data_IF_831396781586
#
_entry.id   IF_831396781586
#
_cell.length_a   1.000
_cell.length_b   1.000
_cell.length_c   1.000
_cell.angle_alpha   90.00
_cell.angle_beta   90.00
_cell.angle_gamma   90.00
#
_symmetry.space_group_name_H-M   'P 1'
#
loop_
_entity.id
_entity.type
_entity.pdbx_description
1 polymer ?
#
# COMPACT_ATOMS: atom_id res chain seq x y z
N UNK A 1 15.26 15.39 -9.80
CA UNK A 1 13.93 14.84 -9.18
C UNK A 1 13.44 13.90 -10.68
N UNK A 2 14.25 13.69 -11.40
CA UNK A 2 14.11 12.52 -12.49
C UNK A 2 14.11 11.11 -12.37
N UNK A 3 14.65 11.05 -11.07
CA UNK A 3 14.60 9.32 -10.86
C UNK A 3 13.26 8.84 -9.75
N UNK A 4 12.49 8.91 -9.63
CA UNK A 4 11.45 8.84 -8.69
C UNK A 4 10.01 8.25 -9.20
N UNK A 5 10.15 8.26 -10.60
CA UNK A 5 8.64 7.79 -11.21
C UNK A 5 8.52 6.86 -12.05
N UNK A 6 10.09 5.73 -11.91
CA UNK A 6 10.04 4.65 -12.78
C UNK A 6 10.06 4.68 -13.87
N UNK A 7 9.86 5.79 -14.83
CA UNK A 7 9.70 5.58 -16.05
C UNK A 7 10.55 4.09 -16.79
N UNK A 8 10.17 2.84 -16.62
CA UNK A 8 10.94 2.20 -17.45
C UNK A 8 11.29 2.63 -18.66
N UNK A 9 12.07 2.61 -18.96
CA UNK A 9 13.01 2.49 -20.76
C UNK A 9 12.20 1.57 -21.51
N UNK A 10 10.99 1.87 -22.29
CA UNK A 10 10.65 0.58 -22.95
C UNK A 10 11.17 0.81 -24.23
N UNK A 11 12.85 -0.16 -25.11
CA UNK A 11 13.14 -0.22 -25.89
C UNK A 11 11.95 -1.14 -26.69
N UNK A 12 11.57 -0.17 -28.34
CA UNK A 12 11.01 -0.24 -28.70
C UNK A 12 10.03 -2.04 -28.72
N UNK A 13 8.79 -1.92 -28.74
CA UNK A 13 8.04 -2.87 -29.05
C UNK A 13 6.49 -2.19 -29.28
N UNK A 14 6.45 -2.18 -30.13
CA UNK A 14 4.45 -1.17 -30.26
C UNK A 14 4.27 -0.27 -29.72
N UNK A 15 4.13 1.16 -30.67
CA UNK A 15 3.88 2.14 -30.21
C UNK A 15 2.45 2.54 -29.39
N UNK A 16 1.48 1.57 -29.52
CA UNK A 16 0.21 1.48 -28.51
C UNK A 16 0.65 1.23 -26.87
N UNK A 17 1.03 -0.08 -26.28
CA UNK A 17 1.19 -0.03 -25.09
C UNK A 17 2.41 1.08 -24.35
N UNK A 18 3.05 1.59 -25.20
CA UNK A 18 4.08 3.17 -25.03
C UNK A 18 3.21 4.47 -24.44
N UNK A 19 2.32 4.92 -25.82
CA UNK A 19 1.24 5.73 -25.11
C UNK A 19 0.12 5.79 -24.15
N UNK A 20 0.06 4.49 -23.72
CA UNK A 20 -0.61 4.54 -22.47
C UNK A 20 -0.10 4.36 -21.16
N UNK A 21 1.28 3.81 -21.49
CA UNK A 21 2.05 4.18 -20.32
C UNK A 21 2.70 5.30 -20.09
N UNK A 22 3.11 6.28 -20.77
CA UNK A 22 2.93 7.65 -21.04
C UNK A 22 1.46 8.73 -20.41
N UNK A 23 0.81 7.97 -20.61
CA UNK A 23 -0.72 8.57 -19.93
C UNK A 23 -1.20 8.48 -18.55
N UNK A 24 -0.72 7.14 -18.38
CA UNK A 24 -1.01 7.04 -17.02
C UNK A 24 0.00 7.41 -15.74
N UNK A 25 1.47 7.91 -16.19
CA UNK A 25 2.43 8.24 -15.83
C UNK A 25 2.58 9.82 -15.44
N UNK A 26 1.88 10.60 -16.71
CA UNK A 26 1.23 12.10 -16.43
C UNK A 26 0.28 12.22 -15.33
N UNK A 27 -0.77 11.23 -15.11
CA UNK A 27 -1.58 11.03 -14.49
C UNK A 27 -1.35 11.10 -13.63
N UNK A 28 -0.58 10.02 -12.76
CA UNK A 28 0.40 9.66 -11.83
C UNK A 28 0.86 11.03 -10.86
N UNK A 29 1.64 11.51 -11.97
CA UNK A 29 1.92 12.82 -11.64
C UNK A 29 1.60 13.92 -11.12
N UNK A 30 0.71 14.54 -12.03
CA UNK A 30 -0.52 15.40 -11.83
C UNK A 30 -1.47 15.02 -10.11
N UNK A 31 -1.64 14.12 -9.69
CA UNK A 31 -2.22 13.17 -8.58
C UNK A 31 -1.04 13.48 -7.58
N UNK A 32 -0.20 13.27 -7.71
CA UNK A 32 1.22 12.83 -6.64
C UNK A 32 1.72 14.48 -6.44
N UNK A 33 1.32 15.63 -7.71
CA UNK A 33 1.87 17.08 -7.61
C UNK A 33 0.94 17.74 -7.11
N UNK A 34 -0.39 17.33 -7.01
CA UNK A 34 -2.02 17.45 -6.05
C UNK A 34 -1.54 17.62 -4.85
N UNK A 35 -1.19 16.20 -4.53
CA UNK A 35 -0.81 16.09 -3.26
C UNK A 35 -0.24 16.57 -2.13
N UNK A 36 1.25 16.40 -2.86
CA UNK A 36 1.91 17.33 -2.26
C UNK A 36 2.03 18.79 -2.11
N UNK A 37 1.07 19.37 -2.99
CA UNK A 37 0.64 21.00 -3.21
C UNK A 37 -0.50 21.03 -1.97
N UNK A 38 -1.12 20.06 -1.77
CA UNK A 38 -2.06 20.51 -0.79
C UNK A 38 -0.94 20.15 0.85
N UNK A 39 -0.33 19.12 0.83
CA UNK A 39 0.81 19.15 1.97
C UNK A 39 1.56 20.79 2.80
N UNK A 40 1.63 20.89 1.45
CA UNK A 40 2.87 22.31 1.30
C UNK A 40 2.06 23.58 1.92
N UNK A 41 0.95 23.88 1.25
CA UNK A 41 -0.25 24.85 2.09
C UNK A 41 -0.61 24.22 3.74
N UNK A 42 -0.43 23.19 3.98
CA UNK A 42 -0.49 22.55 5.46
C UNK A 42 0.37 22.70 5.88
N UNK A 43 1.44 23.36 5.63
CA UNK A 43 2.72 23.43 6.57
C UNK A 43 3.67 22.48 6.67
N UNK A 44 3.29 21.68 5.51
CA UNK A 44 4.22 20.25 5.85
C UNK A 44 5.20 20.01 4.29
N UNK A 45 6.01 20.73 4.56
CA UNK A 45 7.58 20.60 3.61
C UNK A 45 8.27 19.36 3.50
N UNK A 46 7.69 18.82 3.70
CA UNK A 46 8.46 17.35 3.48
C UNK A 46 8.18 16.83 1.82
N UNK A 47 9.38 16.15 1.21
CA UNK A 47 9.67 15.49 -0.21
C UNK A 47 9.00 14.02 0.03
N UNK A 48 8.94 13.84 -1.30
CA UNK A 48 8.11 12.58 -1.96
C UNK A 48 8.37 11.56 -1.25
N UNK A 49 9.74 11.18 -0.93
CA UNK A 49 10.90 10.64 -0.75
C UNK A 49 10.26 10.02 0.91
N UNK A 50 10.55 11.05 1.68
CA UNK A 50 10.19 11.02 3.39
C UNK A 50 8.56 11.02 3.86
N UNK A 51 7.46 11.30 2.79
CA UNK A 51 6.02 10.90 2.90
C UNK A 51 5.77 9.74 2.73
N UNK A 52 6.45 8.75 1.80
CA UNK A 52 6.03 7.50 1.03
C UNK A 52 7.35 6.74 2.38
N UNK A 53 8.17 7.03 3.04
CA UNK A 53 9.02 6.56 3.91
C UNK A 53 7.98 6.61 5.65
N UNK A 54 7.50 7.66 5.45
CA UNK A 54 6.50 7.86 6.80
C UNK A 54 5.46 6.92 6.57
N UNK A 55 4.83 6.91 5.64
CA UNK A 55 3.45 6.00 5.38
C UNK A 55 3.50 4.97 4.89
N UNK A 56 4.72 4.28 4.58
CA UNK A 56 4.96 2.61 4.05
C UNK A 56 5.06 2.24 5.23
N UNK A 57 5.26 2.38 6.64
CA UNK A 57 5.33 1.99 8.09
C UNK A 57 3.78 1.54 8.53
N UNK A 58 2.74 2.40 7.90
CA UNK A 58 1.02 2.42 8.26
C UNK A 58 1.04 0.70 7.49
N UNK A 59 0.98 -0.37 8.22
CA UNK A 59 0.38 -1.44 7.32
C UNK A 59 -0.48 -2.35 8.03
N UNK A 60 -1.24 -3.24 7.56
CA UNK A 60 -2.17 -4.43 8.12
C UNK A 60 -1.32 -6.09 8.02
N UNK A 61 -1.21 -6.47 9.12
CA UNK A 61 -0.47 -7.61 9.54
C UNK A 61 -1.45 -8.74 9.69
N UNK A 62 -2.05 -9.85 9.13
CA UNK A 62 -2.30 -10.91 8.92
C UNK A 62 -1.77 -11.91 9.60
N UNK A 63 -1.97 -12.47 10.96
CA UNK A 63 -1.30 -13.14 11.87
C UNK A 63 -1.94 -14.54 11.40
N UNK A 64 -1.45 -15.67 11.14
CA UNK A 64 -2.15 -17.13 10.97
C UNK A 64 -1.70 -18.32 12.06
N UNK A 65 -2.40 -18.98 12.93
CA UNK A 65 -2.17 -19.98 13.25
C UNK A 65 -2.84 -21.20 13.44
N UNK A 66 -1.76 -22.09 13.46
CA UNK A 66 -2.79 -23.01 13.47
C UNK A 66 -3.13 -23.62 14.80
N UNK A 67 -3.98 -24.07 14.98
CA UNK A 67 -4.82 -24.69 16.39
C UNK A 67 -4.49 -26.45 16.57
N UNK A 68 -3.98 -27.14 17.37
CA UNK A 68 -4.38 -28.56 17.59
C UNK A 68 -5.56 -29.20 16.83
N UNK A 69 -6.91 -28.45 17.05
CA UNK A 69 -7.99 -28.93 17.18
C UNK A 69 -8.09 -28.69 15.09
N UNK A 70 -6.89 -28.61 14.33
CA UNK A 70 -7.35 -28.99 13.02
C UNK A 70 -7.76 -27.41 12.42
N UNK A 71 -7.60 -26.23 13.41
CA UNK A 71 -8.05 -25.35 12.71
C UNK A 71 -7.23 -23.91 12.57
N UNK A 72 -7.96 -23.38 11.45
CA UNK A 72 -6.33 -22.19 11.51
C UNK A 72 -6.99 -20.68 11.77
N UNK A 73 -6.78 -19.98 12.52
CA UNK A 73 -7.28 -18.40 13.03
C UNK A 73 -6.24 -18.00 12.39
N UNK A 74 -6.76 -16.83 11.05
CA UNK A 74 -6.72 -15.70 10.90
C UNK A 74 -6.54 -14.43 11.57
N UNK A 75 -5.61 -13.50 12.23
CA UNK A 75 -5.78 -12.20 12.72
C UNK A 75 -5.45 -11.39 12.43
N UNK A 76 -6.29 -10.31 11.37
CA UNK A 76 -6.20 -9.56 10.40
C UNK A 76 -5.78 -8.37 11.89
N UNK A 77 -4.40 -7.59 11.99
CA UNK A 77 -4.50 -6.30 12.96
C UNK A 77 -3.86 -5.25 12.00
N UNK A 78 -4.58 -3.96 12.06
CA UNK A 78 -3.69 -2.41 11.54
C UNK A 78 -2.83 -2.26 12.60
N UNK A 79 -2.06 -1.81 12.41
CA UNK A 79 -0.59 -1.08 13.23
C UNK A 79 -1.04 0.40 13.39
N UNK A 80 -1.15 1.09 14.84
CA UNK A 80 -1.76 2.35 15.17
C UNK A 80 -0.90 3.26 14.68
N UNK A 81 -1.54 4.50 14.12
CA UNK A 81 -0.60 5.30 13.62
C UNK A 81 -0.15 6.11 13.93
N UNK A 82 1.51 6.47 13.40
CA UNK A 82 2.28 7.31 14.15
C UNK A 82 1.86 8.58 14.17
N UNK A 83 2.37 9.56 14.94
CA UNK A 83 1.91 11.14 14.88
C UNK A 83 1.85 11.74 13.78
N UNK A 84 3.45 11.08 13.19
CA UNK A 84 4.08 11.57 11.86
C UNK A 84 2.98 11.32 10.62
N UNK A 85 1.88 10.32 10.70
CA UNK A 85 1.45 9.61 9.96
C UNK A 85 -0.38 10.50 10.38
N UNK A 86 -0.53 10.37 11.52
CA UNK A 86 -1.81 11.25 11.95
C UNK A 86 -1.86 12.26 11.20
N UNK A 87 -0.52 13.22 11.61
CA UNK A 87 -0.05 14.64 11.25
C UNK A 87 -0.41 14.82 9.42
N UNK A 88 -0.19 14.24 8.72
CA UNK A 88 0.00 13.68 7.45
C UNK A 88 -1.49 13.81 7.06
N UNK A 89 -2.51 12.69 7.52
CA UNK A 89 -3.54 12.59 7.24
C UNK A 89 -4.40 13.53 7.68
N UNK A 90 -4.30 13.89 9.05
CA UNK A 90 -5.31 14.83 9.32
C UNK A 90 -4.90 16.35 8.45
N UNK A 91 -4.29 16.46 7.69
CA UNK A 91 -3.97 17.72 6.96
C UNK A 91 -4.61 17.35 5.21
N UNK A 92 -4.13 15.91 4.69
CA UNK A 92 -5.60 15.65 4.34
C UNK A 92 -6.59 15.31 4.29
N UNK A 93 -7.23 16.08 5.37
CA UNK A 93 -8.99 15.37 5.98
C UNK A 93 -9.16 13.87 5.76
N UNK A 94 -8.42 12.61 5.64
CA UNK A 94 -8.41 11.44 5.39
C UNK A 94 -8.80 11.09 7.15
N UNK A 95 -9.45 10.03 6.78
CA UNK A 95 -10.23 8.88 8.20
C UNK A 95 -8.68 8.18 8.06
N UNK A 96 -8.07 8.35 9.76
CA UNK A 96 -7.10 7.50 10.18
C UNK A 96 -7.29 6.07 11.16
N UNK A 97 -8.58 6.26 11.14
CA UNK A 97 -9.06 5.40 12.01
C UNK A 97 -8.60 3.86 12.01
N UNK A 98 -7.36 3.07 12.45
CA UNK A 98 -7.59 1.71 12.79
C UNK A 98 -8.49 1.18 12.36
N UNK A 99 -8.27 0.46 11.26
CA UNK A 99 -9.44 -0.45 11.30
C UNK A 99 -9.56 -1.81 12.29
N UNK A 100 -10.72 -1.75 12.47
CA UNK A 100 -10.77 -3.16 13.83
C UNK A 100 -10.02 -4.27 13.48
N UNK A 101 -9.30 -4.93 14.50
CA UNK A 101 -9.22 -7.02 14.43
C UNK A 101 -10.14 -7.04 13.73
N UNK A 102 -9.95 -8.01 13.40
CA UNK A 102 -10.94 -9.01 12.02
C UNK A 102 -10.69 -10.72 12.81
N UNK A 103 -11.05 -11.32 13.19
CA UNK A 103 -10.64 -12.59 13.83
C UNK A 103 -11.38 -14.10 12.44
N UNK A 104 -10.46 -14.68 11.73
CA UNK A 104 -11.46 -15.53 10.70
C UNK A 104 -10.47 -16.89 11.06
N UNK A 105 -11.43 -17.69 11.57
CA UNK A 105 -11.44 -19.27 11.85
C UNK A 105 -11.96 -20.45 10.38
N UNK A 106 -11.12 -21.02 9.91
CA UNK A 106 -11.38 -21.61 9.04
C UNK A 106 -10.54 -23.03 9.39
N UNK A 107 -11.25 -23.80 8.37
CA UNK A 107 -11.15 -25.51 8.69
C UNK A 107 -9.81 -25.52 7.49
N UNK A 108 -8.90 -26.34 8.65
CA UNK A 108 -7.19 -26.64 7.24
C UNK A 108 -8.03 -27.58 6.46
N UNK A 109 -8.26 -27.17 5.16
CA UNK A 109 -8.35 -27.77 3.98
C UNK A 109 -6.84 -28.54 4.28
N UNK A 110 -6.89 -30.06 4.41
CA UNK A 110 -6.10 -30.93 3.93
C UNK A 110 -5.96 -30.62 2.55
N UNK A 111 -4.60 -30.07 1.81
CA UNK A 111 -4.51 -30.46 0.97
C UNK A 111 -3.87 -32.06 0.72
N UNK A 112 -5.14 -32.69 0.07
CA UNK A 112 -4.87 -33.49 -0.48
C UNK A 112 -3.63 -33.76 -2.04
N UNK A 113 -2.19 -33.56 -1.46
CA UNK A 113 -1.13 -33.41 -2.68
C UNK A 113 -1.32 -35.33 -3.45
N UNK A 114 -2.02 -35.44 -4.21
CA UNK A 114 -2.05 -37.09 -4.17
C UNK A 114 -0.80 -37.06 -4.99
N UNK A 115 0.31 -37.59 -4.66
CA UNK A 115 1.23 -38.01 -5.41
C UNK A 115 1.38 -39.14 -5.81
N UNK A 116 0.14 -39.37 -7.04
CA UNK A 116 0.30 -39.98 -7.96
C UNK A 116 2.09 -40.78 -8.20
N UNK A 117 2.03 -42.15 -8.31
CA UNK A 117 3.43 -42.77 -8.16
C UNK A 117 4.29 -42.68 -10.28
#
# INVERSE_FOLDING_TARGET
MKGNLGLCPNFHHDDIPTIAHVHITVLAYHMLAGILKKLRTADVHYNWNTIRNILATHVRVTTTMNTEDGHVIDVRTCITSTEKQYMIYNKLHIKHTSLERKHMKSSVKTQRCSAEN
#
